data_IF_508508250292
#
_entry.id   IF_508508250292
#
_cell.length_a   1.000
_cell.length_b   1.000
_cell.length_c   1.000
_cell.angle_alpha   90.00
_cell.angle_beta   90.00
_cell.angle_gamma   90.00
#
_symmetry.space_group_name_H-M   'P 1'
#
loop_
_entity.id
_entity.type
_entity.pdbx_description
1 polymer ?
#
# COMPACT_ATOMS: atom_id res chain seq x y z
N UNK A 1 -15.08 -5.55 -13.29
CA UNK A 1 -14.13 -4.51 -13.49
C UNK A 1 -13.88 -4.48 -11.74
N UNK A 2 -12.25 -4.48 -11.35
CA UNK A 2 -12.10 -4.73 -10.32
C UNK A 2 -12.66 -3.47 -9.58
N UNK A 3 -12.63 -3.29 -8.21
CA UNK A 3 -13.10 -2.35 -7.37
C UNK A 3 -11.57 -1.32 -7.18
N UNK A 4 -11.14 -0.55 -7.96
CA UNK A 4 -9.98 0.56 -7.64
C UNK A 4 -9.85 1.25 -5.89
N UNK A 5 -11.18 1.42 -5.72
CA UNK A 5 -11.23 2.29 -4.77
C UNK A 5 -11.36 1.83 -3.61
N UNK A 6 -11.03 0.45 -3.55
CA UNK A 6 -10.77 -0.20 -2.08
C UNK A 6 -9.56 0.72 -1.74
N UNK A 7 -9.68 0.72 -0.15
CA UNK A 7 -8.74 1.62 0.83
C UNK A 7 -7.69 0.24 0.93
N UNK A 8 -6.40 0.19 0.37
CA UNK A 8 -5.16 -0.94 1.32
C UNK A 8 -4.48 -0.15 2.26
N UNK A 9 -3.93 -0.48 3.05
CA UNK A 9 -3.22 -0.45 4.25
C UNK A 9 -2.15 -0.99 4.53
N UNK A 10 -0.86 -0.94 3.64
CA UNK A 10 0.67 -1.31 3.74
C UNK A 10 1.33 -0.79 5.12
N UNK A 11 1.75 -2.13 6.01
CA UNK A 11 2.27 -2.13 7.25
C UNK A 11 3.67 -2.72 6.85
N UNK A 12 4.75 -2.08 6.72
CA UNK A 12 6.10 -2.29 6.87
C UNK A 12 7.03 -1.82 7.01
N UNK A 13 7.95 -2.21 8.24
CA UNK A 13 9.06 -1.30 9.02
C UNK A 13 10.41 -1.41 7.59
N UNK A 14 10.34 -1.81 6.57
CA UNK A 14 11.61 -2.10 6.01
C UNK A 14 10.96 -0.97 4.68
N UNK A 15 11.89 0.29 4.55
CA UNK A 15 11.87 1.24 3.68
C UNK A 15 11.76 0.44 2.09
N UNK A 16 12.43 -0.17 1.62
CA UNK A 16 12.55 -0.53 0.37
C UNK A 16 11.54 -1.21 -0.14
N UNK A 17 11.11 -2.85 1.11
CA UNK A 17 9.54 -3.41 0.34
C UNK A 17 8.03 -2.55 0.22
N UNK A 18 7.94 -1.82 1.10
CA UNK A 18 7.21 -0.54 0.96
C UNK A 18 7.45 -0.19 -0.30
N UNK A 19 8.07 0.27 -0.85
CA UNK A 19 8.33 1.31 -1.99
C UNK A 19 8.12 0.36 -2.87
N UNK A 20 8.20 -0.87 -3.04
CA UNK A 20 8.20 -1.82 -4.32
C UNK A 20 6.72 -2.32 -4.13
N UNK A 21 6.34 -2.39 -3.42
CA UNK A 21 4.31 -2.98 -2.50
C UNK A 21 3.62 -1.73 -3.13
N UNK A 22 4.13 -0.45 -2.86
CA UNK A 22 3.54 0.34 -3.45
C UNK A 22 3.35 1.02 -4.98
N UNK A 23 4.62 0.81 -6.07
CA UNK A 23 4.46 0.49 -7.25
C UNK A 23 3.45 -0.43 -8.08
N UNK A 24 4.06 -1.63 -7.08
CA UNK A 24 2.65 -2.53 -7.84
C UNK A 24 1.49 -2.30 -7.21
N UNK A 25 0.91 -2.25 -6.29
CA UNK A 25 -0.61 -1.12 -5.69
C UNK A 25 -0.98 -0.48 -7.03
N UNK A 26 -0.43 0.75 -7.07
CA UNK A 26 -0.29 2.08 -8.25
C UNK A 26 -0.45 1.15 -9.80
N UNK A 27 0.47 0.41 -9.90
CA UNK A 27 0.45 -0.63 -11.41
C UNK A 27 -1.02 -1.06 -11.67
N UNK A 28 -1.33 -1.30 -10.39
CA UNK A 28 -2.59 -2.41 -10.76
C UNK A 28 -3.93 -1.23 -10.64
N UNK A 29 -3.60 0.59 -10.58
CA UNK A 29 -4.83 1.31 -10.75
C UNK A 29 -5.44 1.28 -9.15
N UNK A 30 -5.10 0.70 -8.40
CA UNK A 30 -5.51 1.05 -6.70
C UNK A 30 -4.94 2.37 -6.37
N UNK A 31 -6.42 3.37 -5.82
CA UNK A 31 -5.76 4.87 -5.18
C UNK A 31 -5.59 5.38 -4.10
N UNK A 32 -6.43 4.33 -3.32
CA UNK A 32 -6.36 4.35 -1.91
C UNK A 32 -5.14 3.24 -1.33
N UNK A 33 -4.19 4.21 -1.41
CA UNK A 33 -2.87 3.37 -0.73
C UNK A 33 -2.57 4.02 0.40
N UNK A 34 -1.97 3.34 1.79
CA UNK A 34 -1.53 4.21 2.55
C UNK A 34 -0.26 2.99 3.37
N UNK A 35 0.59 4.34 3.97
CA UNK A 35 1.34 2.84 4.45
C UNK A 35 2.26 3.43 5.74
N UNK A 36 2.16 2.54 6.75
CA UNK A 36 2.19 2.36 8.24
C UNK A 36 3.85 2.16 8.39
N UNK A 37 4.47 2.62 9.15
CA UNK A 37 5.78 1.89 9.98
C UNK A 37 6.05 0.19 10.49
N UNK A 38 4.82 0.46 11.01
CA UNK A 38 4.49 -0.49 12.57
C UNK A 38 3.11 -0.65 12.54
N UNK A 39 2.67 -2.21 13.17
CA UNK A 39 0.95 -2.12 13.56
C UNK A 39 0.38 -0.88 14.30
N UNK A 40 1.49 -0.45 15.22
CA UNK A 40 1.04 0.40 16.32
C UNK A 40 0.52 1.91 15.78
N UNK A 41 1.79 2.11 14.35
CA UNK A 41 1.06 3.78 13.64
C UNK A 41 -0.10 3.03 12.55
N UNK A 42 -0.80 2.29 12.41
CA UNK A 42 -2.00 1.25 10.91
C UNK A 42 -2.97 2.34 11.58
#
# INVERSE_FOLDING_TARGET
MPNTDISILVVDDAKFSSVMINRLIKGAGYLDVRHAHSASDA
#
